data_IF_681865073411
#
_entry.id   IF_681865073411
#
_cell.length_a   1.000
_cell.length_b   1.000
_cell.length_c   1.000
_cell.angle_alpha   90.00
_cell.angle_beta   90.00
_cell.angle_gamma   90.00
#
_symmetry.space_group_name_H-M   'P 1'
#
loop_
_entity.id
_entity.type
_entity.pdbx_description
1 polymer ?
#
# COMPACT_ATOMS: atom_id res chain seq x y z
N UNK A 1 21.35 19.29 -30.33
CA UNK A 1 19.48 19.42 -30.03
C UNK A 1 18.75 18.57 -30.44
N UNK A 2 18.46 17.81 -29.74
CA UNK A 2 17.49 16.81 -29.85
C UNK A 2 16.33 16.92 -28.47
N UNK A 3 15.29 17.39 -28.93
CA UNK A 3 14.53 17.59 -27.96
C UNK A 3 13.52 16.22 -27.89
N UNK A 4 14.14 15.44 -26.47
CA UNK A 4 13.12 14.17 -26.51
C UNK A 4 11.48 15.02 -26.04
N UNK A 5 10.87 14.59 -27.06
CA UNK A 5 9.09 14.89 -26.26
C UNK A 5 8.62 14.02 -25.60
N UNK A 6 8.52 14.41 -24.25
CA UNK A 6 8.18 13.80 -23.27
C UNK A 6 6.89 13.52 -23.63
N UNK A 7 6.08 12.23 -23.21
CA UNK A 7 4.75 11.90 -23.41
C UNK A 7 4.30 12.31 -22.24
N UNK A 8 3.80 13.98 -22.14
CA UNK A 8 3.05 13.99 -20.62
C UNK A 8 1.39 13.01 -20.50
N UNK A 9 1.46 13.06 -19.56
CA UNK A 9 -0.37 13.00 -19.41
C UNK A 9 -1.82 13.55 -20.45
N UNK A 10 -0.90 14.52 -21.09
CA UNK A 10 -1.74 14.72 -21.98
C UNK A 10 -2.54 14.25 -22.99
N UNK A 11 -1.53 12.71 -22.97
CA UNK A 11 -1.58 12.22 -24.48
C UNK A 11 -2.40 11.04 -24.21
N UNK A 12 -2.65 10.65 -22.63
CA UNK A 12 -3.58 9.66 -22.04
C UNK A 12 -4.87 10.74 -22.21
N UNK A 13 -4.94 11.64 -21.58
CA UNK A 13 -6.05 12.39 -22.04
C UNK A 13 -7.00 12.85 -23.02
N UNK A 14 -6.36 12.43 -24.11
CA UNK A 14 -7.10 12.61 -25.46
C UNK A 14 -7.33 11.36 -26.00
N UNK A 15 -6.94 10.08 -25.57
CA UNK A 15 -7.45 8.96 -25.84
C UNK A 15 -8.88 8.53 -25.18
N UNK A 16 -9.28 9.15 -23.90
CA UNK A 16 -10.28 8.88 -22.74
C UNK A 16 -11.22 9.45 -23.03
N UNK A 17 -10.92 10.54 -23.82
CA UNK A 17 -12.21 11.71 -24.58
C UNK A 17 -13.15 10.86 -25.59
N UNK A 18 -12.39 10.07 -25.98
CA UNK A 18 -13.36 8.66 -27.56
C UNK A 18 -14.10 8.07 -26.58
N UNK A 19 -14.44 7.91 -25.68
CA UNK A 19 -15.23 7.19 -25.06
C UNK A 19 -16.46 8.09 -23.97
N UNK A 20 -18.03 8.11 -24.60
CA UNK A 20 -19.17 8.35 -23.85
C UNK A 20 -19.18 7.57 -22.33
N UNK A 21 -18.25 8.38 -21.67
CA UNK A 21 -19.21 8.62 -20.14
C UNK A 21 -19.32 9.74 -19.21
N UNK A 22 -21.30 9.49 -19.09
CA UNK A 22 -21.82 9.80 -18.11
C UNK A 22 -20.74 11.14 -17.60
N UNK A 23 -20.99 12.24 -17.70
CA UNK A 23 -20.42 13.71 -17.16
C UNK A 23 -19.74 13.29 -16.06
N UNK A 24 -18.52 13.39 -15.82
CA UNK A 24 -17.63 13.25 -14.57
C UNK A 24 -17.17 14.49 -14.12
N UNK A 25 -17.26 14.92 -13.00
CA UNK A 25 -17.36 16.20 -12.47
C UNK A 25 -15.76 16.11 -12.54
N UNK A 26 -15.08 17.56 -12.94
CA UNK A 26 -14.03 18.18 -12.81
C UNK A 26 -13.17 17.60 -11.44
N UNK A 27 -13.44 17.69 -9.78
CA UNK A 27 -13.13 16.96 -9.13
C UNK A 27 -13.06 15.50 -9.17
N UNK A 28 -14.28 14.67 -9.88
CA UNK A 28 -14.42 13.17 -10.25
C UNK A 28 -13.22 13.14 -11.12
N UNK A 29 -12.94 13.60 -12.04
CA UNK A 29 -11.79 13.33 -13.08
C UNK A 29 -10.62 13.34 -12.17
N UNK A 30 -10.31 14.49 -11.67
CA UNK A 30 -9.01 14.54 -10.71
C UNK A 30 -8.79 13.41 -9.82
N UNK A 31 -10.28 13.08 -9.07
CA UNK A 31 -9.99 11.91 -8.04
C UNK A 31 -9.30 10.61 -8.68
N UNK A 32 -9.70 10.43 -9.86
CA UNK A 32 -9.26 9.21 -10.91
C UNK A 32 -8.17 9.33 -11.36
N UNK A 33 -7.42 10.19 -11.62
CA UNK A 33 -6.28 10.09 -12.01
C UNK A 33 -5.10 10.49 -10.68
N UNK A 34 -5.71 10.49 -9.61
CA UNK A 34 -4.57 10.79 -8.51
C UNK A 34 -4.37 9.73 -7.76
N UNK A 35 -4.96 8.57 -7.36
CA UNK A 35 -4.56 7.77 -6.43
C UNK A 35 -5.27 6.16 -7.19
N UNK A 36 -4.30 5.51 -6.32
CA UNK A 36 -4.75 3.88 -6.90
C UNK A 36 -4.72 3.24 -5.24
N UNK A 37 -5.95 3.32 -4.62
CA UNK A 37 -6.21 2.20 -3.66
C UNK A 37 -6.31 0.91 -3.75
N UNK A 38 -5.47 -0.07 -3.10
CA UNK A 38 -5.55 -1.18 -3.00
C UNK A 38 -6.10 -2.03 -1.31
N UNK A 39 -6.87 -2.51 -1.26
CA UNK A 39 -7.07 -3.11 -0.47
C UNK A 39 -7.31 -4.86 -0.71
N UNK A 40 -6.81 -5.50 0.75
CA UNK A 40 -6.73 -7.18 -0.04
C UNK A 40 -7.83 -7.53 1.09
N UNK A 41 -8.85 -8.36 1.73
CA UNK A 41 -9.23 -8.72 2.90
C UNK A 41 -8.90 -10.60 2.57
N UNK A 42 -8.63 -11.57 3.39
CA UNK A 42 -8.92 -12.77 3.38
C UNK A 42 -9.33 -13.13 4.88
N UNK A 43 -10.36 -14.12 4.54
CA UNK A 43 -10.82 -15.08 5.86
C UNK A 43 -9.80 -16.70 5.97
N UNK A 44 -8.98 -16.46 6.93
CA UNK A 44 -8.59 -17.77 6.95
C UNK A 44 -8.99 -18.18 8.56
N UNK A 45 -9.51 -19.53 8.43
CA UNK A 45 -10.61 -20.52 9.20
C UNK A 45 -9.03 -21.03 10.16
N UNK A 46 -8.94 -21.24 11.25
CA UNK A 46 -8.22 -21.77 12.42
C UNK A 46 -8.75 -22.46 13.19
N UNK A 47 -8.55 -23.66 13.34
CA UNK A 47 -9.09 -24.64 14.61
C UNK A 47 -8.33 -24.42 15.42
N UNK A 48 -9.46 -24.02 16.44
CA UNK A 48 -8.95 -24.24 18.22
C UNK A 48 -8.54 -25.68 18.79
N UNK A 49 -7.18 -25.71 18.45
CA UNK A 49 -6.72 -26.77 18.80
C UNK A 49 -6.38 -27.12 20.28
N UNK A 50 -6.42 -26.21 20.83
CA UNK A 50 -5.96 -26.10 22.40
C UNK A 50 -7.32 -26.54 22.85
N UNK A 51 -8.75 -26.10 22.40
CA UNK A 51 -10.45 -26.05 23.18
C UNK A 51 -10.22 -27.52 22.93
N UNK A 52 -10.27 -27.78 21.50
CA UNK A 52 -10.70 -29.29 20.71
C UNK A 52 -9.45 -30.07 21.81
N UNK A 53 -8.30 -30.18 22.21
CA UNK A 53 -7.41 -31.03 23.21
C UNK A 53 -7.56 -30.73 24.59
N UNK A 54 -8.17 -29.53 25.15
CA UNK A 54 -9.21 -30.15 26.31
C UNK A 54 -10.33 -30.20 26.82
N UNK A 55 -11.17 -30.41 25.48
CA UNK A 55 -12.40 -31.57 25.10
C UNK A 55 -11.92 -33.10 25.19
N UNK A 56 -10.55 -33.45 25.17
CA UNK A 56 -10.34 -34.46 25.01
C UNK A 56 -10.61 -35.37 23.46
N UNK A 57 -10.46 -34.40 22.26
CA UNK A 57 -10.43 -34.72 20.99
C UNK A 57 -9.24 -35.31 20.12
N UNK A 58 -9.23 -36.66 20.01
CA UNK A 58 -7.28 -36.64 19.29
C UNK A 58 -7.47 -36.08 18.04
N UNK A 59 -6.31 -35.58 17.97
CA UNK A 59 -5.63 -35.22 16.73
C UNK A 59 -6.35 -36.47 15.33
N UNK A 60 -7.29 -35.80 14.10
CA UNK A 60 -7.04 -36.71 13.22
C UNK A 60 -8.71 -36.22 11.91
N UNK A 61 -9.17 -36.95 11.45
CA UNK A 61 -10.03 -36.49 10.33
C UNK A 61 -11.42 -35.51 10.91
N UNK A 62 -11.60 -36.11 12.10
CA UNK A 62 -12.74 -35.62 12.78
C UNK A 62 -12.01 -33.62 12.73
N UNK A 63 -11.04 -33.08 12.98
CA UNK A 63 -10.58 -32.15 13.05
C UNK A 63 -10.31 -31.13 11.56
N UNK A 64 -10.64 -32.11 10.57
CA UNK A 64 -10.76 -31.71 9.46
C UNK A 64 -11.94 -31.50 8.88
N UNK A 65 -12.82 -32.19 9.23
CA UNK A 65 -14.34 -31.83 9.27
C UNK A 65 -14.84 -30.42 10.03
N UNK A 66 -14.42 -30.89 11.70
CA UNK A 66 -14.69 -29.40 12.04
C UNK A 66 -13.77 -27.95 11.61
N UNK A 67 -12.37 -28.18 10.63
CA UNK A 67 -11.98 -27.09 10.15
C UNK A 67 -12.74 -26.41 9.10
N UNK A 68 -13.78 -27.69 8.49
CA UNK A 68 -14.52 -27.52 7.27
C UNK A 68 -15.67 -26.85 7.28
N UNK A 69 -15.89 -27.09 8.76
CA UNK A 69 -17.35 -25.73 8.77
C UNK A 69 -18.29 -27.14 9.02
N UNK A 70 -17.71 -28.22 9.35
CA UNK A 70 -19.14 -29.40 9.66
C UNK A 70 -18.68 -30.00 11.10
N UNK A 71 -20.28 -30.08 11.65
CA UNK A 71 -20.28 -30.55 12.66
C UNK A 71 -20.10 -31.98 13.14
N UNK A 72 -19.78 -32.20 14.15
CA UNK A 72 -18.60 -33.77 14.26
C UNK A 72 -19.69 -34.34 15.82
N UNK A 73 -20.02 -35.62 15.40
CA UNK A 73 -20.59 -36.49 16.43
C UNK A 73 -19.30 -37.20 17.10
N UNK A 74 -19.43 -37.48 18.50
CA UNK A 74 -18.01 -38.30 18.71
C UNK A 74 -18.72 -39.31 19.15
N UNK A 75 -18.26 -40.62 19.68
CA UNK A 75 -18.34 -42.06 20.07
C UNK A 75 -18.79 -41.94 21.13
N UNK A 76 -18.71 -41.24 22.10
CA UNK A 76 -19.73 -41.02 23.16
C UNK A 76 -21.04 -40.49 22.73
N UNK A 77 -21.76 -40.07 21.60
CA UNK A 77 -22.61 -39.74 21.07
C UNK A 77 -23.00 -38.13 21.33
N UNK A 78 -21.58 -36.94 21.53
CA UNK A 78 -21.83 -35.70 21.64
C UNK A 78 -21.24 -35.44 20.60
N UNK A 79 -22.16 -34.24 20.07
CA UNK A 79 -21.61 -32.93 19.02
C UNK A 79 -21.32 -32.37 19.34
N UNK A 80 -20.29 -32.01 18.45
CA UNK A 80 -19.34 -30.60 18.37
C UNK A 80 -19.51 -29.89 17.29
N UNK A 81 -20.40 -28.46 17.54
CA UNK A 81 -20.42 -27.54 16.65
C UNK A 81 -19.40 -27.20 16.16
N UNK A 82 -19.27 -26.74 14.29
CA UNK A 82 -17.85 -26.61 14.04
C UNK A 82 -17.68 -25.39 14.51
N UNK A 83 -18.45 -23.93 14.95
CA UNK A 83 -18.78 -22.92 15.00
C UNK A 83 -17.99 -22.72 16.51
N UNK A 84 -18.02 -24.02 17.50
CA UNK A 84 -17.44 -23.53 18.76
C UNK A 84 -15.79 -23.28 18.72
N UNK A 85 -15.52 -24.25 17.52
CA UNK A 85 -13.79 -24.83 17.54
C UNK A 85 -13.58 -23.87 16.54
N UNK A 86 -13.79 -23.20 15.15
CA UNK A 86 -13.25 -22.47 14.16
C UNK A 86 -12.98 -21.18 14.49
N UNK A 87 -11.65 -20.59 14.64
CA UNK A 87 -11.48 -19.11 14.60
C UNK A 87 -11.44 -18.57 13.39
N UNK A 88 -11.96 -17.55 13.21
CA UNK A 88 -11.41 -16.49 12.21
C UNK A 88 -10.23 -15.81 12.06
N UNK A 89 -9.52 -15.94 11.41
CA UNK A 89 -8.42 -14.68 11.11
C UNK A 89 -8.71 -13.90 10.12
N UNK A 90 -8.79 -12.75 10.01
CA UNK A 90 -9.03 -11.54 8.60
C UNK A 90 -7.80 -11.25 8.85
N UNK A 91 -7.11 -11.56 7.86
CA UNK A 91 -5.89 -10.90 7.23
C UNK A 91 -6.39 -10.02 6.43
N UNK A 92 -5.93 -8.35 6.81
CA UNK A 92 -5.92 -7.47 5.53
C UNK A 92 -4.86 -6.79 5.05
N UNK A 93 -4.73 -6.31 3.79
CA UNK A 93 -3.03 -5.36 3.77
C UNK A 93 -3.80 -4.61 2.90
N UNK A 94 -3.67 -3.14 3.25
CA UNK A 94 -4.10 -2.17 2.46
C UNK A 94 -3.09 -0.87 1.71
N UNK A 95 -2.70 -0.94 0.36
CA UNK A 95 -1.64 -0.23 -0.07
C UNK A 95 -2.20 1.28 -0.95
N UNK A 96 -1.24 2.37 -0.67
CA UNK A 96 -2.10 3.46 -1.21
C UNK A 96 -0.83 3.74 -2.51
N UNK A 97 -1.20 3.91 -3.83
CA UNK A 97 -0.32 4.79 -4.52
C UNK A 97 -0.72 6.01 -5.19
N UNK A 98 -0.61 6.78 -4.37
CA UNK A 98 -0.65 8.54 -4.73
C UNK A 98 -0.28 8.96 -5.31
N UNK A 99 -0.08 8.70 -7.09
CA UNK A 99 0.31 9.00 -7.97
C UNK A 99 1.30 10.85 -7.89
N UNK A 100 1.43 11.09 -8.79
CA UNK A 100 1.50 13.10 -9.06
C UNK A 100 0.94 13.88 -8.33
N UNK A 101 1.15 14.12 -7.22
CA UNK A 101 0.59 15.58 -6.57
C UNK A 101 1.36 16.12 -5.60
N UNK A 102 1.00 17.38 -5.65
CA UNK A 102 1.73 18.31 -4.80
C UNK A 102 1.40 18.67 -3.34
N UNK A 103 -0.27 18.01 -3.09
CA UNK A 103 -0.21 18.51 -1.67
C UNK A 103 -0.87 16.86 -1.08
N UNK A 104 -0.03 16.43 -0.40
CA UNK A 104 -0.22 14.75 -0.04
C UNK A 104 -1.54 14.31 0.87
N UNK A 105 -1.68 15.69 2.06
CA UNK A 105 -2.81 15.77 2.16
C UNK A 105 -4.15 14.88 1.58
N UNK A 106 -4.26 14.93 0.26
CA UNK A 106 -5.83 14.79 -0.62
C UNK A 106 -5.72 13.37 -0.19
N UNK A 107 -4.87 12.56 -0.27
CA UNK A 107 -4.94 11.09 0.40
C UNK A 107 -4.94 10.72 1.60
N UNK A 108 -5.80 11.78 2.69
CA UNK A 108 -5.65 11.81 3.85
C UNK A 108 -6.63 10.59 4.60
N UNK A 109 -7.87 10.45 3.46
CA UNK A 109 -9.03 9.24 3.81
C UNK A 109 -8.87 7.98 3.15
N UNK A 110 -8.01 7.83 2.14
CA UNK A 110 -7.25 6.64 1.42
C UNK A 110 -6.05 6.24 2.60
N UNK A 111 -5.50 6.45 3.18
CA UNK A 111 -4.29 6.52 4.00
C UNK A 111 -4.90 5.96 5.51
N UNK A 112 -6.40 6.44 5.74
CA UNK A 112 -6.68 5.93 6.69
C UNK A 112 -6.28 4.30 7.31
N UNK A 113 -6.29 3.63 6.83
CA UNK A 113 -6.04 2.30 7.32
C UNK A 113 -5.05 1.86 6.03
N UNK A 114 -3.68 2.16 5.72
CA UNK A 114 -2.77 1.73 4.73
C UNK A 114 -1.74 1.66 5.77
N UNK A 115 -1.27 0.32 4.97
CA UNK A 115 0.11 0.01 5.75
C UNK A 115 1.37 0.45 5.16
N UNK A 116 1.16 0.75 3.54
CA UNK A 116 1.97 1.40 2.81
C UNK A 116 1.54 2.75 2.10
N UNK A 117 2.21 3.62 1.86
CA UNK A 117 2.07 4.62 0.75
C UNK A 117 3.17 4.45 -0.06
N UNK A 118 2.93 4.62 -1.72
CA UNK A 118 3.76 4.62 -2.99
C UNK A 118 3.69 6.15 -3.11
N UNK A 119 4.35 7.19 -3.15
CA UNK A 119 4.28 8.61 -3.32
C UNK A 119 5.53 9.17 -4.02
N UNK A 120 5.12 10.33 -5.19
CA UNK A 120 6.21 10.65 -5.64
C UNK A 120 7.05 11.74 -4.29
N UNK A 121 8.13 11.79 -4.89
CA UNK A 121 9.06 12.87 -4.34
C UNK A 121 10.26 13.68 -4.88
N UNK A 122 8.81 14.05 -6.39
CA UNK A 122 10.25 14.86 -7.34
C UNK A 122 11.54 15.19 -6.81
N UNK A 123 11.40 16.39 -5.44
CA UNK A 123 12.33 17.11 -4.80
C UNK A 123 12.93 17.19 -3.87
N UNK A 124 13.84 17.49 -3.30
CA UNK A 124 14.28 17.97 -1.78
C UNK A 124 13.46 19.51 -2.17
N UNK A 125 12.71 19.71 -0.56
CA UNK A 125 12.04 20.82 0.00
C UNK A 125 12.74 22.34 -1.03
N UNK A 126 14.33 22.29 -0.01
CA UNK A 126 15.05 23.16 -0.50
C UNK A 126 15.16 23.35 -1.95
N UNK A 127 15.15 22.65 -2.99
CA UNK A 127 15.13 22.81 -4.54
C UNK A 127 13.78 23.16 -4.60
N UNK A 128 12.60 22.40 -4.77
CA UNK A 128 10.92 22.90 -4.82
C UNK A 128 10.91 24.12 -4.78
N UNK A 129 11.21 24.37 -3.69
CA UNK A 129 11.48 26.35 -3.28
C UNK A 129 12.04 27.26 -4.41
N UNK A 130 13.27 26.61 -4.72
CA UNK A 130 13.57 27.65 -5.99
C UNK A 130 13.49 27.43 -7.28
N UNK A 131 12.46 25.88 -7.70
CA UNK A 131 11.98 26.48 -9.07
C UNK A 131 10.67 26.99 -9.01
N UNK A 132 10.14 27.12 -7.98
CA UNK A 132 8.95 28.38 -7.61
C UNK A 132 7.35 27.70 -7.80
N UNK A 133 6.51 27.78 -8.24
CA UNK A 133 4.95 27.82 -7.66
C UNK A 133 4.65 26.45 -9.21
N UNK A 134 5.37 26.46 -10.10
CA UNK A 134 5.41 26.01 -11.91
C UNK A 134 5.32 24.89 -11.67
N UNK A 135 6.34 23.47 -10.84
CA UNK A 135 5.93 22.51 -10.63
C UNK A 135 5.04 21.78 -9.71
N UNK A 136 3.77 21.31 -10.01
CA UNK A 136 2.72 20.47 -9.27
C UNK A 136 3.20 18.97 -8.79
N UNK A 137 4.64 19.26 -7.94
CA UNK A 137 5.13 17.88 -7.67
C UNK A 137 5.30 17.90 -5.82
N UNK A 138 5.28 17.06 -5.23
CA UNK A 138 6.06 16.96 -4.01
C UNK A 138 7.46 16.85 -3.61
N UNK A 139 7.44 16.99 -2.55
CA UNK A 139 9.02 17.05 -2.34
C UNK A 139 9.04 16.59 -1.28
N UNK A 140 10.04 15.22 -1.08
CA UNK A 140 10.40 14.84 -0.13
C UNK A 140 9.88 15.00 1.32
N UNK A 141 10.52 15.86 2.17
CA UNK A 141 9.65 16.51 3.10
C UNK A 141 8.06 16.47 3.20
N UNK A 142 7.34 16.97 2.55
CA UNK A 142 5.71 17.03 2.52
C UNK A 142 5.31 16.25 2.42
N UNK A 143 5.83 14.73 1.86
CA UNK A 143 5.39 13.16 1.74
C UNK A 143 6.25 12.49 3.18
N UNK A 144 7.02 13.12 3.67
CA UNK A 144 7.21 12.10 4.60
C UNK A 144 6.54 12.63 5.71
N UNK A 145 6.37 14.05 6.24
CA UNK A 145 5.62 14.89 7.02
C UNK A 145 4.53 14.54 7.12
N UNK A 146 3.68 14.11 6.11
CA UNK A 146 2.23 13.56 5.65
C UNK A 146 2.31 12.26 6.29
N UNK A 147 3.27 11.00 6.29
CA UNK A 147 3.51 9.75 6.20
C UNK A 147 3.56 9.34 7.97
N UNK A 148 3.75 10.77 8.12
CA UNK A 148 4.38 10.38 9.99
C UNK A 148 2.79 11.07 11.01
N UNK A 149 2.58 12.06 10.33
CA UNK A 149 1.02 13.04 10.54
C UNK A 149 -0.17 11.72 10.36
N UNK A 150 0.25 10.31 9.48
CA UNK A 150 -1.40 9.42 9.43
C UNK A 150 -0.62 8.35 10.07
N UNK A 151 0.79 8.13 10.92
CA UNK A 151 0.84 6.98 11.39
C UNK A 151 1.21 6.03 9.79
N UNK A 152 2.04 6.02 8.89
CA UNK A 152 1.96 5.18 7.96
C UNK A 152 3.18 4.52 8.10
N UNK A 153 3.28 2.87 8.79
CA UNK A 153 4.15 1.99 8.96
C UNK A 153 5.10 2.06 8.14
N UNK A 154 4.94 1.69 6.72
CA UNK A 154 5.78 2.13 5.31
C UNK A 154 5.44 2.97 4.49
N UNK A 155 6.72 3.59 4.02
CA UNK A 155 7.05 4.71 3.05
C UNK A 155 7.69 4.35 2.11
N UNK A 156 7.62 4.20 0.36
CA UNK A 156 8.53 4.02 -0.51
C UNK A 156 7.94 5.16 -1.77
N UNK A 157 8.70 6.07 -1.95
CA UNK A 157 9.31 7.14 -2.77
C UNK A 157 9.78 6.48 -3.53
N UNK A 158 9.29 7.41 -4.76
CA UNK A 158 9.50 7.22 -6.23
C UNK A 158 9.44 8.35 -7.07
N UNK A 159 9.54 8.60 -8.73
CA UNK A 159 9.36 9.48 -9.29
C UNK A 159 10.12 11.13 -8.94
N UNK A 160 11.71 10.26 -8.73
CA UNK A 160 12.44 11.13 -8.37
C UNK A 160 12.96 12.34 -9.65
N UNK A 161 13.50 13.34 -9.72
CA UNK A 161 14.06 14.10 -10.32
C UNK A 161 15.42 13.70 -10.86
N UNK A 162 15.66 13.62 -12.45
CA UNK A 162 17.01 12.62 -12.72
C UNK A 162 18.40 13.81 -12.28
N UNK A 163 18.11 15.09 -11.50
CA UNK A 163 19.25 15.40 -11.13
C UNK A 163 19.82 15.03 -9.49
N UNK A 164 19.02 13.46 -9.37
CA UNK A 164 19.33 13.00 -8.44
C UNK A 164 19.93 11.38 -8.66
N UNK A 165 20.01 11.51 -9.87
CA UNK A 165 20.43 10.16 -10.63
C UNK A 165 21.62 9.91 -10.61
N UNK A 166 22.16 9.72 -9.09
CA UNK A 166 23.78 9.52 -8.86
C UNK A 166 23.49 9.36 -7.22
N UNK A 167 24.74 8.07 -6.61
CA UNK A 167 24.69 8.09 -5.53
C UNK A 167 24.70 8.92 -4.49
N UNK A 168 25.02 10.01 -4.69
CA UNK A 168 25.09 11.48 -3.87
C UNK A 168 23.32 12.10 -3.52
N UNK A 169 23.08 12.33 -4.75
CA UNK A 169 21.51 12.51 -5.12
C UNK A 169 20.66 11.93 -4.17
N UNK A 170 20.61 10.61 -4.33
CA UNK A 170 19.92 9.60 -3.92
C UNK A 170 20.15 9.33 -1.83
N UNK A 171 21.14 9.70 -1.45
CA UNK A 171 21.40 9.62 -0.16
C UNK A 171 21.03 11.24 0.70
N UNK A 172 21.09 12.41 -0.52
CA UNK A 172 20.74 13.44 -0.27
C UNK A 172 19.00 13.00 0.45
N UNK A 173 17.95 12.66 -1.06
CA UNK A 173 16.57 12.45 -0.92
C UNK A 173 16.41 11.45 0.56
N UNK A 174 17.06 10.41 0.67
CA UNK A 174 17.07 9.94 1.86
C UNK A 174 17.18 10.46 3.18
N UNK A 175 18.45 11.17 3.31
CA UNK A 175 18.63 11.97 4.62
C UNK A 175 17.53 12.97 5.11
N UNK A 176 16.95 13.82 3.67
CA UNK A 176 15.88 14.44 3.73
C UNK A 176 14.61 13.63 4.53
N UNK A 177 14.29 12.55 4.01
CA UNK A 177 13.13 11.83 3.94
C UNK A 177 13.28 11.33 6.05
N UNK A 178 14.45 10.98 6.56
CA UNK A 178 14.49 10.67 7.00
C UNK A 178 14.87 11.49 8.65
N UNK A 179 14.64 13.02 8.61
CA UNK A 179 14.39 14.01 9.39
C UNK A 179 13.01 13.91 9.82
N UNK A 180 12.11 13.94 8.69
CA UNK A 180 10.39 13.77 9.01
C UNK A 180 9.67 12.72 9.15
N UNK A 181 10.69 11.44 8.70
CA UNK A 181 10.12 9.81 8.67
C UNK A 181 10.96 9.14 9.66
N UNK A 182 10.37 8.43 10.53
CA UNK A 182 11.12 7.45 11.42
C UNK A 182 10.69 6.11 10.84
N UNK A 183 9.76 5.90 10.29
CA UNK A 183 9.31 4.26 10.21
C UNK A 183 9.73 3.52 8.62
N UNK A 184 9.19 2.66 8.10
CA UNK A 184 9.87 2.04 7.26
C UNK A 184 10.04 2.50 5.37
N UNK A 185 10.98 2.95 5.58
CA UNK A 185 11.17 3.99 4.24
C UNK A 185 12.64 2.88 3.50
N UNK A 186 11.55 3.41 2.09
CA UNK A 186 12.53 2.82 1.08
C UNK A 186 12.47 4.00 -0.64
N UNK A 187 13.58 4.07 -0.92
CA UNK A 187 13.55 4.68 -2.01
C UNK A 187 13.31 3.70 -3.25
N UNK A 188 12.78 3.83 -4.01
CA UNK A 188 12.11 2.98 -4.92
C UNK A 188 13.20 3.30 -6.65
N UNK A 189 13.85 1.71 -6.70
CA UNK A 189 14.45 1.77 -7.95
C UNK A 189 13.78 0.87 -9.11
N UNK A 190 14.07 1.07 -10.35
CA UNK A 190 14.12 0.42 -11.51
C UNK A 190 14.01 -0.92 -11.22
N UNK A 191 13.14 -2.16 -11.41
CA UNK A 191 13.10 -3.26 -11.11
C UNK A 191 12.96 -4.11 -9.89
N UNK A 192 12.91 -3.13 -9.05
CA UNK A 192 12.84 -3.47 -7.85
C UNK A 192 10.90 -3.85 -7.58
N UNK A 193 11.14 -5.17 -6.73
CA UNK A 193 9.53 -5.53 -6.24
C UNK A 193 9.40 -5.45 -4.98
N UNK A 194 8.43 -5.35 -4.33
CA UNK A 194 7.73 -5.02 -2.88
C UNK A 194 6.94 -5.77 -2.35
N UNK A 195 6.94 -6.42 -1.65
CA UNK A 195 5.85 -7.64 -1.03
C UNK A 195 5.09 -7.08 0.20
N UNK A 196 4.12 -6.53 0.35
CA UNK A 196 3.42 -6.63 1.15
C UNK A 196 2.54 -7.50 2.03
N UNK A 197 2.99 -8.01 3.67
CA UNK A 197 2.14 -8.81 3.73
C UNK A 197 1.14 -8.40 4.40
N UNK A 198 0.15 -9.95 5.22
CA UNK A 198 -0.96 -9.31 5.84
C UNK A 198 -1.01 -8.85 7.68
N UNK A 199 0.85 -8.75 8.09
CA UNK A 199 0.81 -8.18 9.19
C UNK A 199 1.40 -6.58 8.93
N UNK A 200 1.18 -6.02 7.77
CA UNK A 200 1.62 -5.02 7.49
C UNK A 200 3.22 -4.41 6.97
N UNK A 201 3.69 -5.59 6.98
CA UNK A 201 5.17 -5.79 6.60
C UNK A 201 6.10 -5.52 5.52
N UNK A 202 6.80 -4.86 4.75
CA UNK A 202 7.26 -4.34 3.33
C UNK A 202 8.66 -4.87 2.88
N UNK A 203 8.77 -5.95 2.24
CA UNK A 203 9.89 -6.65 1.85
C UNK A 203 10.35 -6.20 0.62
N UNK A 204 11.91 -5.56 0.57
CA UNK A 204 11.96 -5.10 -0.60
C UNK A 204 12.85 -6.74 -1.17
N UNK A 205 12.71 -6.59 -2.98
CA UNK A 205 13.27 -7.86 -3.19
C UNK A 205 14.14 -6.64 -4.69
N UNK A 206 15.39 -7.48 -4.79
CA UNK A 206 15.97 -7.01 -5.83
C UNK A 206 16.11 -7.66 -7.16
N UNK A 207 15.84 -7.43 -8.32
CA UNK A 207 16.06 -8.36 -9.72
C UNK A 207 17.39 -8.67 -9.75
N UNK A 208 17.31 -9.95 -9.89
CA UNK A 208 18.52 -10.92 -10.04
C UNK A 208 19.22 -10.02 -11.32
#
# INVERSE_FOLDING_TARGET
>A
MAQAQGGSANSLLRSIASLDFPAISEETAMRYLHEMHFSYETVKWKLDSAALRARGVPSGPLWGKLQAGHDVTLDDGTTLAAADFRVSEVQRAVAVIGGDNDTPSLLSDACAEAQVLVHEATYTEAILQKVGPGPTHSSVQRVAQFATERGLPNLILTHFSARYDNPEGMAELEAEARQHYAGNLFLAQDFASYELDAAGVVRKFQAA
#
